data_IF_453936336385
#
_entry.id   IF_453936336385
#
_cell.length_a   1.000
_cell.length_b   1.000
_cell.length_c   1.000
_cell.angle_alpha   90.00
_cell.angle_beta   90.00
_cell.angle_gamma   90.00
#
_symmetry.space_group_name_H-M   'P 1'
#
loop_
_entity.id
_entity.type
_entity.pdbx_description
1 polymer ?
#
# COMPACT_ATOMS: atom_id res chain seq x y z
N UNK A 1 23.22 47.75 54.65
CA UNK A 1 21.86 47.28 53.67
C UNK A 1 22.22 48.68 53.18
N UNK A 2 21.92 49.54 52.74
CA UNK A 2 21.37 50.40 51.63
C UNK A 2 22.35 50.17 50.20
N UNK A 3 23.64 49.18 50.44
CA UNK A 3 23.87 48.76 49.02
C UNK A 3 22.88 47.38 47.98
N UNK A 4 22.72 46.57 49.05
CA UNK A 4 21.82 45.23 48.80
C UNK A 4 20.24 45.57 48.02
N UNK A 5 19.48 46.88 48.96
CA UNK A 5 18.47 47.26 48.28
C UNK A 5 18.87 48.10 46.95
N UNK A 6 19.82 48.62 46.85
CA UNK A 6 20.29 49.52 45.68
C UNK A 6 20.24 48.50 44.71
N UNK A 7 20.90 46.91 44.84
CA UNK A 7 21.12 46.38 43.89
C UNK A 7 20.35 45.28 43.30
N UNK A 8 19.18 44.91 44.57
CA UNK A 8 17.84 44.46 44.12
C UNK A 8 17.06 45.70 43.45
N UNK A 9 16.81 46.83 43.66
CA UNK A 9 16.11 47.50 43.08
C UNK A 9 16.83 47.96 41.28
N UNK A 10 17.84 47.34 41.36
CA UNK A 10 18.14 47.95 39.72
C UNK A 10 17.76 46.40 39.10
N UNK A 11 18.26 45.34 39.51
CA UNK A 11 17.57 44.22 38.93
C UNK A 11 16.27 43.85 38.41
N UNK A 12 15.01 44.62 39.62
CA UNK A 12 14.14 44.65 39.10
C UNK A 12 13.34 45.41 37.97
N UNK A 13 14.38 46.59 38.15
CA UNK A 13 13.89 47.63 36.88
C UNK A 13 14.63 46.82 35.22
N UNK A 14 16.08 46.06 35.67
CA UNK A 14 16.52 44.96 34.37
C UNK A 14 15.32 43.87 33.94
N UNK A 15 14.67 43.65 35.15
CA UNK A 15 13.88 42.37 34.35
C UNK A 15 12.84 42.96 34.08
N UNK A 16 12.04 44.21 34.77
CA UNK A 16 11.05 44.62 33.95
C UNK A 16 11.03 45.26 32.54
N UNK A 17 12.34 45.91 32.02
CA UNK A 17 12.70 46.41 30.82
C UNK A 17 12.47 45.06 30.33
N UNK A 18 13.13 44.08 30.49
CA UNK A 18 13.13 42.57 29.65
C UNK A 18 12.11 41.97 29.45
N UNK A 19 10.68 42.22 30.47
CA UNK A 19 9.81 41.87 30.10
C UNK A 19 8.75 42.68 29.18
N UNK A 20 8.62 44.17 29.64
CA UNK A 20 8.25 45.08 28.47
C UNK A 20 8.82 44.69 27.24
N UNK A 21 9.87 44.21 26.83
CA UNK A 21 10.49 44.35 25.25
C UNK A 21 10.09 42.74 24.82
N UNK A 22 10.05 41.67 25.46
CA UNK A 22 9.52 40.33 25.07
C UNK A 22 8.29 40.55 24.67
N UNK A 23 7.35 41.85 25.47
CA UNK A 23 5.64 42.20 25.44
C UNK A 23 5.34 42.59 23.84
N UNK A 24 6.89 43.71 23.59
CA UNK A 24 6.51 44.35 22.15
C UNK A 24 6.68 43.23 21.40
N UNK A 25 7.88 43.04 21.43
CA UNK A 25 8.22 41.92 20.67
C UNK A 25 7.15 40.61 20.01
N UNK A 26 6.30 39.99 21.14
CA UNK A 26 5.35 39.43 20.88
C UNK A 26 4.18 40.11 19.92
N UNK A 27 4.40 41.65 20.34
CA UNK A 27 2.55 41.96 20.06
C UNK A 27 3.14 42.53 18.40
N UNK A 28 4.18 42.79 18.29
CA UNK A 28 4.65 43.24 16.82
C UNK A 28 5.03 41.58 16.02
N UNK A 29 5.32 40.80 16.46
CA UNK A 29 5.11 39.33 16.21
C UNK A 29 3.93 38.56 15.22
N UNK A 30 2.78 38.83 16.40
CA UNK A 30 1.81 38.48 16.26
C UNK A 30 0.91 39.24 15.27
N UNK A 31 1.16 40.57 15.05
CA UNK A 31 0.78 41.72 13.99
C UNK A 31 0.77 41.41 12.62
N UNK A 32 1.90 40.85 12.44
CA UNK A 32 3.30 40.33 11.35
C UNK A 32 2.73 39.23 11.05
N UNK A 33 2.49 38.20 11.61
CA UNK A 33 1.84 36.62 11.57
C UNK A 33 0.21 37.32 10.94
N UNK A 34 -0.47 37.56 11.79
CA UNK A 34 -1.66 37.72 11.51
C UNK A 34 -1.69 38.71 9.70
N UNK A 35 -1.06 39.75 9.74
CA UNK A 35 -0.73 40.33 8.05
C UNK A 35 -0.60 39.69 7.00
N UNK A 36 0.56 38.63 7.51
CA UNK A 36 1.11 37.56 6.20
C UNK A 36 0.47 36.15 6.11
N UNK A 37 0.24 35.56 7.37
CA UNK A 37 0.01 34.02 7.16
C UNK A 37 -1.81 34.27 8.05
N UNK A 38 -2.54 35.42 8.03
CA UNK A 38 -3.92 35.33 8.61
C UNK A 38 -4.05 34.67 9.93
N UNK A 39 -3.37 34.17 10.18
CA UNK A 39 -3.26 33.20 11.85
C UNK A 39 -2.40 33.93 12.94
N UNK A 40 -2.99 34.16 14.24
CA UNK A 40 -2.07 34.03 15.61
C UNK A 40 -0.71 33.63 15.27
N UNK A 41 0.45 33.98 16.60
CA UNK A 41 1.60 33.28 16.55
C UNK A 41 1.66 31.74 16.97
N UNK A 42 0.72 31.88 18.19
CA UNK A 42 0.01 30.66 19.42
C UNK A 42 -0.94 29.24 17.89
N UNK A 43 -1.52 30.29 17.31
CA UNK A 43 -1.63 29.11 15.67
C UNK A 43 -1.38 28.87 15.09
N UNK A 44 -0.21 29.07 14.20
CA UNK A 44 1.00 29.07 13.59
C UNK A 44 2.02 28.35 14.37
N UNK A 45 1.86 28.28 15.91
CA UNK A 45 3.03 27.25 16.81
C UNK A 45 2.51 25.99 16.98
N UNK A 46 0.51 26.01 17.09
CA UNK A 46 -0.03 24.58 17.24
C UNK A 46 0.15 24.14 15.56
N UNK A 47 0.29 24.68 14.85
CA UNK A 47 -0.03 24.46 12.85
C UNK A 47 1.39 23.72 12.70
N UNK A 48 2.26 24.18 13.29
CA UNK A 48 3.94 23.85 13.13
C UNK A 48 4.02 22.65 14.07
N UNK A 49 3.44 23.09 15.53
CA UNK A 49 3.53 21.38 16.76
C UNK A 49 3.07 20.25 15.78
N UNK A 50 1.94 20.52 15.61
CA UNK A 50 1.00 19.23 14.65
C UNK A 50 1.86 19.26 13.37
N UNK A 51 2.28 19.93 12.81
CA UNK A 51 2.71 19.74 11.68
C UNK A 51 4.70 18.98 11.65
N UNK A 52 4.86 18.87 12.74
CA UNK A 52 6.46 18.26 13.75
C UNK A 52 5.74 16.90 14.45
N UNK A 53 4.94 17.00 14.53
CA UNK A 53 4.08 15.88 15.40
C UNK A 53 3.57 15.25 14.71
N UNK A 54 3.44 15.20 13.35
CA UNK A 54 2.84 14.61 11.89
C UNK A 54 3.91 13.66 11.70
N UNK A 55 4.28 12.60 12.65
CA UNK A 55 4.83 11.61 11.77
C UNK A 55 4.88 11.18 10.79
N UNK A 56 3.84 11.32 9.76
CA UNK A 56 3.66 11.58 8.63
C UNK A 56 4.83 10.94 7.56
N UNK A 57 5.10 9.90 7.28
CA UNK A 57 6.49 9.97 6.33
C UNK A 57 5.44 10.15 4.20
N UNK A 58 6.20 11.25 4.05
CA UNK A 58 5.15 11.10 2.75
C UNK A 58 4.95 9.68 1.93
N UNK A 59 3.90 9.29 1.00
CA UNK A 59 3.69 8.38 0.28
C UNK A 59 4.98 7.62 -0.44
N UNK A 60 5.24 6.53 -0.42
CA UNK A 60 6.23 5.84 -1.42
C UNK A 60 6.03 6.28 -2.80
N UNK A 61 7.09 7.11 -3.41
CA UNK A 61 7.23 7.01 -5.20
C UNK A 61 6.89 5.64 -5.72
N UNK A 62 5.84 5.69 -7.01
CA UNK A 62 6.04 4.40 -7.43
C UNK A 62 6.37 4.77 -8.96
N UNK A 63 6.09 3.59 -9.77
CA UNK A 63 6.42 4.17 -11.61
C UNK A 63 5.20 5.08 -12.07
N UNK A 64 5.65 5.73 -13.19
CA UNK A 64 4.69 6.62 -13.61
C UNK A 64 4.20 6.14 -15.32
N UNK A 65 4.63 5.15 -15.58
CA UNK A 65 4.85 3.92 -16.78
C UNK A 65 3.08 3.96 -17.37
N UNK A 66 2.25 4.00 -16.55
CA UNK A 66 0.61 3.55 -16.74
C UNK A 66 0.35 4.11 -17.98
N UNK A 67 1.17 5.49 -18.01
CA UNK A 67 0.38 6.44 -19.35
C UNK A 67 1.16 5.36 -21.11
N UNK A 68 2.12 4.76 -20.24
CA UNK A 68 2.99 3.68 -21.44
C UNK A 68 1.82 2.27 -21.99
N UNK A 69 1.93 1.66 -20.99
CA UNK A 69 1.20 0.62 -20.83
C UNK A 69 -0.66 -0.02 -21.01
N UNK A 70 -0.83 1.33 -20.64
CA UNK A 70 -2.51 1.30 -20.77
C UNK A 70 -2.95 1.22 -21.80
N UNK A 71 -2.85 1.58 -22.79
CA UNK A 71 -3.07 1.90 -24.28
C UNK A 71 -2.58 0.32 -24.82
N UNK A 72 -1.85 -0.22 -24.64
CA UNK A 72 -1.43 -1.67 -25.25
C UNK A 72 -1.86 -2.66 -24.46
N UNK A 73 -2.45 -2.76 -23.01
CA UNK A 73 -3.47 -3.60 -22.10
C UNK A 73 -4.78 -3.53 -22.66
N UNK A 74 -5.22 -1.97 -22.99
CA UNK A 74 -6.92 -1.73 -23.67
C UNK A 74 -6.83 -2.39 -25.05
N UNK A 75 -5.83 -2.54 -25.86
CA UNK A 75 -5.48 -3.12 -27.34
C UNK A 75 -5.65 -4.31 -27.14
N UNK A 76 -4.75 -5.23 -26.23
CA UNK A 76 -4.95 -6.97 -26.18
C UNK A 76 -6.20 -7.30 -25.41
N UNK A 77 -7.02 -6.54 -24.52
CA UNK A 77 -7.99 -7.11 -23.84
C UNK A 77 -9.13 -6.07 -23.56
N UNK A 78 -9.75 -6.42 -24.83
CA UNK A 78 -10.51 -4.91 -25.22
C UNK A 78 -12.03 -5.28 -24.67
N UNK A 79 -12.04 -6.13 -24.05
CA UNK A 79 -13.73 -6.91 -23.72
C UNK A 79 -13.50 -6.72 -21.80
N UNK A 80 -11.84 -6.08 -21.44
CA UNK A 80 -11.76 -5.80 -19.93
C UNK A 80 -10.62 -4.36 -19.40
N UNK A 81 -12.19 -3.80 -18.74
CA UNK A 81 -11.29 -2.42 -18.55
C UNK A 81 -10.07 -2.37 -17.98
N UNK A 82 -9.53 -1.03 -18.09
CA UNK A 82 -8.81 -1.14 -16.89
C UNK A 82 -8.73 -1.10 -15.60
N UNK A 83 -9.50 -0.36 -15.24
CA UNK A 83 -10.15 -0.35 -13.71
C UNK A 83 -10.34 -1.96 -12.90
N UNK A 84 -10.79 -2.87 -14.27
CA UNK A 84 -11.15 -4.23 -13.15
C UNK A 84 -9.73 -4.85 -13.17
N UNK A 85 -8.65 -4.33 -13.94
CA UNK A 85 -7.12 -5.46 -13.73
C UNK A 85 -6.94 -4.68 -12.44
N UNK A 86 -7.03 -3.39 -12.03
CA UNK A 86 -6.08 -2.48 -11.04
C UNK A 86 -7.28 -2.71 -9.98
N UNK A 87 -8.32 -3.09 -10.19
CA UNK A 87 -9.17 -3.98 -8.74
C UNK A 87 -8.70 -5.21 -8.50
N UNK A 88 -8.09 -5.73 -9.21
CA UNK A 88 -7.85 -7.05 -8.81
C UNK A 88 -6.21 -7.33 -8.58
N UNK A 89 -5.17 -6.43 -9.08
CA UNK A 89 -3.70 -6.24 -8.47
C UNK A 89 -4.27 -5.85 -6.82
N UNK A 90 -5.10 -4.81 -6.85
CA UNK A 90 -5.43 -4.06 -5.35
C UNK A 90 -5.56 -5.33 -4.61
N UNK A 91 -7.07 -6.33 -4.66
CA UNK A 91 -7.73 -7.32 -4.11
C UNK A 91 -6.15 -8.38 -3.77
N UNK A 92 -5.38 -8.23 -4.71
CA UNK A 92 -4.35 -9.20 -4.62
C UNK A 92 -3.48 -9.04 -3.76
N UNK A 93 -2.96 -7.85 -3.44
CA UNK A 93 -2.39 -6.95 -2.30
C UNK A 93 -3.29 -7.04 -1.07
N UNK A 94 -4.67 -6.97 -0.99
CA UNK A 94 -5.00 -7.24 0.72
C UNK A 94 -5.21 -8.74 0.54
N UNK A 95 -5.80 -9.41 -0.17
CA UNK A 95 -5.39 -10.90 0.17
C UNK A 95 -4.51 -11.18 0.90
N UNK A 96 -3.36 -11.30 -0.11
CA UNK A 96 -2.02 -11.23 0.45
C UNK A 96 -1.75 -11.24 1.81
N UNK A 97 -2.08 -9.69 1.87
CA UNK A 97 -1.77 -9.13 3.56
C UNK A 97 -2.73 -10.01 4.61
N UNK A 98 -4.02 -10.28 3.95
CA UNK A 98 -4.52 -11.06 4.87
C UNK A 98 -4.55 -12.17 5.00
N UNK A 99 -3.81 -13.02 4.10
CA UNK A 99 -3.20 -14.07 4.29
C UNK A 99 -1.81 -14.71 5.09
N UNK A 100 -1.69 -13.51 5.67
CA UNK A 100 -0.05 -13.70 6.11
C UNK A 100 -0.28 -13.59 7.77
N UNK A 101 -1.64 -12.10 7.60
CA UNK A 101 -2.17 -11.67 8.69
C UNK A 101 -2.95 -12.70 10.00
N UNK A 102 -3.84 -13.57 9.19
CA UNK A 102 -4.72 -14.48 9.12
C UNK A 102 -3.97 -16.08 9.35
N UNK A 103 -2.77 -16.23 8.72
CA UNK A 103 -1.53 -17.61 8.69
C UNK A 103 -2.63 -18.34 7.53
N UNK A 104 -3.32 -17.72 6.67
CA UNK A 104 -4.22 -18.63 5.98
C UNK A 104 -4.47 -18.47 4.61
N UNK A 105 -3.98 -19.18 3.56
CA UNK A 105 -3.79 -18.98 2.44
C UNK A 105 -5.40 -19.32 1.46
N UNK A 106 -5.89 -19.43 2.08
CA UNK A 106 -7.36 -19.24 1.73
C UNK A 106 -7.73 -18.12 1.28
N UNK A 107 -7.36 -17.18 1.58
CA UNK A 107 -7.43 -15.74 1.81
C UNK A 107 -6.82 -15.04 0.48
N UNK A 108 -5.94 -15.71 0.01
CA UNK A 108 -5.45 -15.05 -1.52
C UNK A 108 -6.55 -15.02 -2.45
N UNK A 109 -6.25 -13.92 -3.00
CA UNK A 109 -7.02 -13.37 -4.36
C UNK A 109 -6.85 -14.01 -5.15
N UNK A 110 -7.29 -15.22 -6.17
CA UNK A 110 -6.74 -15.66 -7.38
C UNK A 110 -5.10 -16.12 -7.49
N UNK A 111 -4.77 -16.71 -6.71
CA UNK A 111 -3.52 -17.03 -6.61
C UNK A 111 -2.62 -18.00 -7.46
N UNK A 112 -1.92 -17.63 -7.95
CA UNK A 112 -0.98 -18.70 -8.66
C UNK A 112 -0.06 -19.71 -7.21
N UNK A 113 0.51 -20.42 -7.98
CA UNK A 113 0.97 -21.02 -7.25
C UNK A 113 2.48 -20.75 -6.58
N UNK A 114 3.11 -19.99 -7.64
CA UNK A 114 4.29 -19.53 -7.08
C UNK A 114 3.88 -17.99 -5.63
N UNK A 115 2.92 -17.20 -6.08
CA UNK A 115 2.25 -16.26 -4.65
C UNK A 115 2.01 -17.36 -3.35
N UNK A 116 1.05 -18.63 -3.69
CA UNK A 116 0.38 -19.14 -2.68
C UNK A 116 1.92 -19.68 -2.03
N UNK A 117 3.53 -20.23 -2.38
CA UNK A 117 4.95 -20.50 -1.71
C UNK A 117 5.26 -19.60 -1.51
N UNK A 118 4.87 -18.46 -1.79
CA UNK A 118 5.59 -17.00 -1.30
C UNK A 118 5.05 -16.74 0.71
N UNK A 119 3.86 -17.17 0.32
CA UNK A 119 2.79 -16.61 1.49
C UNK A 119 2.82 -17.88 2.79
N UNK A 120 3.53 -19.41 1.94
CA UNK A 120 3.92 -20.32 2.84
C UNK A 120 5.38 -19.40 3.54
N UNK A 121 6.09 -19.66 2.48
CA UNK A 121 7.94 -19.33 2.59
C UNK A 121 7.97 -18.04 4.07
N UNK A 122 6.84 -16.71 3.99
CA UNK A 122 7.11 -15.53 4.54
C UNK A 122 6.43 -16.03 6.01
N UNK A 123 5.47 -17.05 5.63
CA UNK A 123 4.80 -17.75 7.16
C UNK A 123 5.69 -18.25 8.24
N UNK A 124 6.46 -19.16 7.46
CA UNK A 124 7.73 -20.19 7.77
C UNK A 124 8.87 -18.91 8.64
N UNK A 125 9.18 -18.07 7.43
CA UNK A 125 10.40 -17.17 8.54
C UNK A 125 9.85 -16.22 9.30
N UNK A 126 8.52 -15.91 9.39
CA UNK A 126 7.79 -15.25 10.69
C UNK A 126 7.53 -16.15 11.78
N UNK A 127 7.77 -17.42 11.30
CA UNK A 127 7.49 -18.28 13.12
C UNK A 127 8.43 -17.90 14.15
N UNK A 128 9.57 -17.29 13.97
CA UNK A 128 10.17 -16.81 14.91
C UNK A 128 9.33 -15.70 15.77
N UNK A 129 9.49 -14.84 14.64
CA UNK A 129 8.83 -13.38 15.04
C UNK A 129 7.53 -13.06 15.67
N UNK A 130 6.96 -14.02 15.27
CA UNK A 130 4.90 -13.94 15.97
C UNK A 130 4.15 -14.14 14.48
N UNK A 131 3.37 -13.29 15.01
CA UNK A 131 2.18 -13.20 13.76
C UNK A 131 2.78 -11.76 13.23
N UNK A 132 2.61 -11.60 11.97
CA UNK A 132 2.85 -10.25 11.56
C UNK A 132 1.23 -9.78 10.66
N UNK A 133 1.06 -8.01 11.61
CA UNK A 133 0.04 -7.42 11.24
C UNK A 133 0.04 -6.08 10.68
N UNK A 134 -1.19 -6.05 9.87
CA UNK A 134 -1.71 -4.65 8.44
C UNK A 134 -2.26 -3.99 9.18
N UNK A 135 -2.67 -3.28 9.98
CA UNK A 135 -3.56 -2.53 10.71
C UNK A 135 -3.78 -1.02 10.03
N UNK A 136 -5.03 -0.85 9.40
CA UNK A 136 -5.09 0.09 8.56
C UNK A 136 -5.04 0.47 7.35
N UNK A 137 -5.11 -0.33 6.64
CA UNK A 137 -4.50 -0.28 5.22
C UNK A 137 -5.01 0.59 4.51
N UNK A 138 -4.13 1.97 4.16
CA UNK A 138 -4.79 3.24 2.75
C UNK A 138 -3.90 2.98 1.94
N UNK A 139 -4.79 2.41 0.55
CA UNK A 139 -4.02 2.47 -0.45
C UNK A 139 -3.73 3.91 -1.01
N UNK A 140 -2.48 4.67 -1.42
CA UNK A 140 -2.46 6.05 -1.80
C UNK A 140 -2.35 5.76 -3.52
N UNK A 141 -1.93 4.93 -4.14
CA UNK A 141 -1.76 5.25 -5.25
C UNK A 141 -1.29 3.57 -6.21
N UNK A 142 -2.35 3.40 -7.31
CA UNK A 142 -1.98 2.19 -7.82
C UNK A 142 -1.15 2.69 -9.10
N UNK A 143 -0.21 1.93 -9.98
CA UNK A 143 -0.03 2.34 -11.48
C UNK A 143 0.66 0.91 -12.11
N UNK A 144 -0.34 0.55 -13.46
CA UNK A 144 0.83 0.10 -14.19
C UNK A 144 2.45 0.02 -14.70
N UNK A 145 2.94 -0.59 -14.13
CA UNK A 145 4.40 -0.13 -14.31
C UNK A 145 5.31 -1.13 -15.15
N UNK A 146 4.93 -2.09 -15.28
CA UNK A 146 5.42 -2.72 -16.71
C UNK A 146 4.25 -3.60 -17.32
N UNK A 147 4.22 -4.03 -18.30
CA UNK A 147 3.16 -4.42 -19.30
C UNK A 147 3.76 -5.60 -20.64
N UNK A 148 3.83 -7.19 -20.82
CA UNK A 148 4.64 -7.44 -21.22
C UNK A 148 3.49 -8.63 -21.80
N UNK A 149 3.44 -8.89 -23.25
CA UNK A 149 2.71 -9.60 -23.97
C UNK A 149 3.48 -10.57 -24.84
N UNK A 150 3.52 -11.87 -24.79
CA UNK A 150 4.83 -13.11 -24.92
C UNK A 150 4.14 -13.72 -25.79
N UNK A 151 3.36 -14.13 -27.00
CA UNK A 151 2.76 -15.33 -27.68
C UNK A 151 1.23 -15.59 -26.62
N UNK A 152 0.87 -14.29 -26.38
CA UNK A 152 -0.44 -15.13 -25.39
C UNK A 152 -0.57 -15.21 -24.14
N UNK A 153 0.78 -15.18 -23.68
CA UNK A 153 1.12 -15.38 -22.16
C UNK A 153 1.68 -13.84 -21.81
N UNK A 154 0.67 -12.86 -20.62
CA UNK A 154 0.46 -12.01 -20.30
C UNK A 154 1.56 -11.75 -19.07
N UNK A 155 2.23 -10.94 -18.67
CA UNK A 155 2.71 -10.34 -17.36
C UNK A 155 1.92 -8.53 -17.16
N UNK A 156 1.40 -8.00 -16.19
CA UNK A 156 0.97 -7.25 -15.73
C UNK A 156 1.42 -7.05 -14.51
N UNK A 157 2.40 -5.96 -14.26
CA UNK A 157 3.42 -5.72 -13.45
C UNK A 157 2.56 -3.87 -12.57
N UNK A 158 1.91 -4.07 -11.74
CA UNK A 158 1.42 -3.24 -10.75
C UNK A 158 2.09 -2.93 -9.38
N UNK A 159 2.83 -1.42 -9.10
CA UNK A 159 3.08 -1.04 -8.25
C UNK A 159 2.14 0.30 -7.35
N UNK A 160 2.28 -0.42 -6.31
CA UNK A 160 0.87 0.35 -5.29
C UNK A 160 1.67 0.68 -4.01
N UNK A 161 1.64 2.13 -3.84
CA UNK A 161 2.23 2.72 -2.46
C UNK A 161 0.80 2.59 -1.33
N UNK A 162 1.15 2.27 -0.43
CA UNK A 162 -0.21 2.51 0.63
C UNK A 162 0.32 2.70 2.10
N UNK A 163 -0.15 3.13 3.09
CA UNK A 163 0.14 2.80 4.50
C UNK A 163 -0.63 1.89 5.26
N UNK A 164 0.19 1.31 6.34
CA UNK A 164 -0.46 0.37 7.52
C UNK A 164 0.24 0.39 8.58
N UNK A 165 -0.17 0.33 9.97
CA UNK A 165 0.64 -0.29 10.91
C UNK A 165 1.18 -1.59 10.88
N UNK A 166 2.81 -1.36 10.84
CA UNK A 166 3.09 -3.02 10.12
C UNK A 166 3.96 -3.51 11.35
N UNK A 167 3.73 -4.53 12.19
CA UNK A 167 4.25 -5.09 13.36
C UNK A 167 3.87 -6.55 13.24
N UNK A 168 4.63 -7.09 14.45
CA UNK A 168 5.06 -8.53 14.95
C UNK A 168 4.53 -8.20 16.35
N UNK A 169 3.01 -9.12 16.59
CA UNK A 169 2.73 -9.56 17.83
C UNK A 169 2.61 -8.24 18.46
N UNK A 170 1.24 -8.26 19.42
CA UNK A 170 0.85 -6.91 20.13
C UNK A 170 1.36 -6.25 20.72
N UNK A 171 3.20 -5.96 21.07
CA UNK A 171 3.74 -5.48 21.72
C UNK A 171 4.49 -4.00 21.28
N UNK A 172 4.15 -3.80 20.05
CA UNK A 172 4.62 -2.35 19.69
C UNK A 172 3.55 -1.37 19.35
N UNK A 173 3.05 -0.82 19.53
CA UNK A 173 2.12 0.06 19.29
C UNK A 173 3.33 1.04 18.51
N UNK A 174 2.74 1.26 17.11
CA UNK A 174 3.84 2.13 16.25
C UNK A 174 3.00 3.50 16.34
N UNK A 175 3.68 4.76 16.51
CA UNK A 175 3.01 6.20 16.83
C UNK A 175 2.65 6.45 15.56
N UNK A 176 2.96 5.98 14.19
CA UNK A 176 2.57 6.17 12.87
C UNK A 176 2.57 4.59 12.06
N UNK A 177 1.69 5.36 10.98
CA UNK A 177 2.16 4.04 9.74
C UNK A 177 3.14 4.25 9.15
N UNK A 178 3.23 2.86 8.97
CA UNK A 178 4.73 2.46 7.76
C UNK A 178 4.07 3.41 6.61
N UNK A 179 5.16 4.23 6.03
CA UNK A 179 4.95 3.56 4.39
C UNK A 179 5.38 3.00 3.16
N UNK A 180 4.69 2.29 2.58
CA UNK A 180 5.33 0.83 2.10
C UNK A 180 4.77 1.18 0.85
N UNK A 181 5.84 0.43 -0.40
CA UNK A 181 5.07 0.22 -1.88
C UNK A 181 5.31 -0.87 -1.87
N UNK A 182 4.32 -1.62 -2.56
CA UNK A 182 4.92 -3.54 -3.24
C UNK A 182 4.77 -3.14 -5.00
N UNK A 183 5.56 -4.44 -5.59
CA UNK A 183 4.76 -4.78 -7.07
C UNK A 183 3.75 -5.90 -6.45
N UNK A 184 2.70 -6.11 -7.45
CA UNK A 184 2.16 -6.73 -7.64
C UNK A 184 2.22 -7.43 -9.24
N UNK A 185 2.35 -8.36 -9.60
CA UNK A 185 2.39 -9.16 -10.52
C UNK A 185 1.37 -9.96 -10.87
N UNK A 186 0.49 -9.68 -12.27
CA UNK A 186 -0.42 -10.40 -12.16
C UNK A 186 -0.78 -11.41 -13.59
N UNK A 187 -0.39 -12.17 -13.96
CA UNK A 187 -0.31 -13.02 -14.54
C UNK A 187 -1.82 -13.64 -15.86
N UNK A 188 -1.25 -13.64 -17.09
CA UNK A 188 -2.93 -14.19 -17.56
C UNK A 188 -2.08 -15.25 -18.63
N UNK A 189 -2.53 -16.58 -18.99
CA UNK A 189 -2.16 -17.37 -20.07
C UNK A 189 -1.05 -18.47 -19.57
N UNK A 190 -0.65 -18.01 -18.61
CA UNK A 190 0.32 -19.27 -17.68
C UNK A 190 -1.16 -20.64 -17.71
N UNK A 191 -0.41 -21.66 -18.04
CA UNK A 191 -0.68 -22.72 -17.30
C UNK A 191 -1.38 -23.08 -15.66
N UNK A 192 -2.59 -23.07 -15.25
CA UNK A 192 -2.62 -23.65 -14.05
C UNK A 192 -1.98 -24.93 -13.45
N UNK A 193 -1.66 -25.23 -12.64
CA UNK A 193 -0.96 -26.28 -11.83
C UNK A 193 -1.83 -27.12 -12.14
N UNK A 194 -0.95 -28.88 -12.36
CA UNK A 194 -2.19 -29.65 -12.43
C UNK A 194 -2.35 -30.05 -11.01
N UNK A 195 -3.77 -30.01 -11.36
CA UNK A 195 -4.72 -29.98 -10.30
C UNK A 195 -5.75 -29.23 -9.92
N UNK A 196 -5.83 -28.34 -10.59
CA UNK A 196 -6.41 -26.69 -10.32
C UNK A 196 -7.96 -27.23 -10.67
N UNK A 197 -8.34 -27.29 -10.22
CA UNK A 197 -10.10 -27.31 -10.30
C UNK A 197 -10.50 -25.92 -11.50
N UNK A 198 -11.04 -26.19 -12.45
CA UNK A 198 -11.81 -25.81 -13.02
C UNK A 198 -13.05 -25.08 -12.84
N UNK A 199 -13.71 -24.50 -12.46
CA UNK A 199 -14.99 -24.11 -12.37
C UNK A 199 -15.24 -23.35 -12.91
N UNK A 200 -16.61 -23.55 -13.34
CA UNK A 200 -17.42 -23.26 -14.49
C UNK A 200 -17.37 -22.72 -15.89
N UNK A 201 -15.93 -23.50 -16.28
CA UNK A 201 -15.90 -23.96 -17.64
C UNK A 201 -16.63 -25.02 -18.42
N UNK A 202 -17.44 -25.31 -19.71
CA UNK A 202 -18.20 -26.12 -20.15
C UNK A 202 -16.97 -26.58 -21.46
N UNK A 203 -17.34 -28.20 -21.86
CA UNK A 203 -16.40 -28.69 -22.45
C UNK A 203 -16.33 -27.99 -24.22
N UNK A 204 -15.58 -27.63 -24.68
CA UNK A 204 -16.21 -26.79 -26.03
C UNK A 204 -16.58 -28.25 -27.21
N UNK A 205 -16.60 -29.54 -26.99
CA UNK A 205 -16.87 -30.21 -27.85
C UNK A 205 -18.62 -30.85 -27.59
N UNK A 206 -18.69 -30.87 -25.99
CA UNK A 206 -20.40 -31.73 -25.34
C UNK A 206 -21.14 -30.82 -24.79
N UNK A 207 -20.00 -29.32 -24.35
CA UNK A 207 -21.02 -28.62 -23.79
C UNK A 207 -20.97 -28.71 -21.92
N UNK A 208 -20.89 -30.25 -21.63
CA UNK A 208 -20.65 -30.72 -20.09
C UNK A 208 -19.56 -29.87 -19.41
N UNK A 209 -19.87 -29.51 -18.23
CA UNK A 209 -18.79 -28.82 -16.91
C UNK A 209 -18.11 -29.87 -17.04
N UNK A 210 -16.65 -29.14 -16.76
CA UNK A 210 -15.36 -29.47 -16.77
C UNK A 210 -14.68 -29.04 -15.75
N UNK A 211 -14.19 -30.08 -15.02
CA UNK A 211 -13.30 -30.14 -13.81
C UNK A 211 -11.87 -30.98 -13.68
N UNK A 212 -11.19 -30.71 -15.08
CA UNK A 212 -10.20 -31.62 -14.93
C UNK A 212 -9.96 -31.24 -16.63
N UNK A 213 -8.02 -31.67 -17.03
CA UNK A 213 -7.45 -31.42 -17.99
C UNK A 213 -8.34 -32.55 -19.57
N UNK A 214 -9.42 -33.24 -18.92
CA UNK A 214 -9.68 -34.20 -20.04
C UNK A 214 -11.36 -34.23 -19.63
N UNK A 215 -12.07 -34.01 -20.42
CA UNK A 215 -13.42 -34.15 -20.48
C UNK A 215 -14.15 -35.16 -20.17
N UNK A 216 -14.67 -35.47 -18.70
CA UNK A 216 -15.46 -36.63 -18.35
C UNK A 216 -16.01 -37.41 -19.31
N UNK A 217 -16.95 -37.04 -19.82
CA UNK A 217 -18.06 -37.05 -20.54
C UNK A 217 -18.10 -37.51 -22.29
N UNK A 218 -16.80 -36.78 -22.42
CA UNK A 218 -16.50 -37.16 -23.92
C UNK A 218 -15.01 -37.53 -23.90
N UNK A 219 -14.43 -37.32 -23.36
CA UNK A 219 -12.88 -37.81 -23.52
C UNK A 219 -12.04 -36.93 -23.91
N UNK A 220 -12.68 -35.47 -24.38
CA UNK A 220 -12.00 -34.26 -25.33
C UNK A 220 -10.67 -34.03 -24.14
N UNK A 221 -9.69 -33.61 -24.54
CA UNK A 221 -8.85 -33.19 -24.35
C UNK A 221 -9.26 -31.47 -24.18
N UNK A 222 -9.00 -30.66 -22.82
CA UNK A 222 -9.23 -29.55 -22.83
C UNK A 222 -7.72 -28.93 -22.60
N UNK A 223 -7.38 -27.95 -23.65
CA UNK A 223 -6.00 -27.98 -23.91
C UNK A 223 -5.80 -26.86 -22.77
N UNK A 224 -4.84 -26.48 -22.01
CA UNK A 224 -4.44 -25.63 -20.87
C UNK A 224 -4.36 -24.16 -21.06
N UNK A 225 -4.45 -24.16 -22.73
CA UNK A 225 -4.37 -22.80 -23.04
C UNK A 225 -5.95 -22.24 -23.05
N UNK A 226 -7.00 -22.81 -23.14
CA UNK A 226 -8.37 -22.27 -23.32
C UNK A 226 -8.81 -22.01 -21.57
N UNK A 227 -8.46 -21.85 -20.67
CA UNK A 227 -8.43 -21.89 -19.63
C UNK A 227 -7.48 -20.55 -18.64
N UNK A 228 -7.83 -19.29 -20.00
CA UNK A 228 -7.05 -18.36 -19.63
C UNK A 228 -7.78 -17.21 -18.69
N UNK A 229 -7.14 -17.31 -17.55
CA UNK A 229 -7.29 -16.80 -16.46
C UNK A 229 -6.50 -15.78 -15.91
N UNK A 230 -6.60 -14.14 -15.39
CA UNK A 230 -5.57 -13.87 -14.97
C UNK A 230 -5.47 -14.42 -13.36
N UNK A 231 -4.17 -14.47 -12.60
CA UNK A 231 -3.86 -15.16 -11.50
C UNK A 231 -2.67 -14.09 -10.77
N UNK A 232 -2.86 -13.56 -9.47
CA UNK A 232 -1.83 -12.88 -9.09
C UNK A 232 -0.51 -14.17 -8.85
N UNK A 233 0.74 -13.36 -9.42
CA UNK A 233 2.12 -14.66 -9.27
C UNK A 233 2.66 -14.51 -8.24
N UNK A 234 3.10 -12.89 -7.99
CA UNK A 234 4.10 -12.65 -7.00
C UNK A 234 3.48 -10.97 -6.18
N UNK A 235 3.78 -10.71 -5.47
CA UNK A 235 4.31 -9.80 -4.55
C UNK A 235 5.34 -9.02 -3.94
N UNK A 236 5.94 -8.64 -4.44
CA UNK A 236 7.26 -8.08 -3.99
C UNK A 236 7.42 -6.58 -3.49
N UNK A 237 7.50 -6.02 -1.54
CA UNK A 237 7.79 -4.82 -1.06
C UNK A 237 8.96 -4.28 -2.09
N UNK A 238 9.17 -2.85 -1.79
CA UNK A 238 10.32 -2.12 -2.79
C UNK A 238 10.27 -0.92 -1.88
#
# INVERSE_FOLDING_TARGET
MGAIVTTLIVIGIIVLAIVIGVAVIRHKLNNLSKKYLGRNLEQVGEAIKEGLNDDSQPPRTISVMTSIHKPKFEKDFPDMSYAQIEAMAKNALTGYLTAIEEQDVSKLYEPSLNLTQQVYDRLTDNASRGVEHFDNLKIHRIALANYINSCGVVDAVFEISFECYHFFDEKEKLNAPNQLACSVTLNHGKALADGAVIEGHNCPNCGAPVTSSVCEYCGTGISKIDLKKWLADSIKFI
#
